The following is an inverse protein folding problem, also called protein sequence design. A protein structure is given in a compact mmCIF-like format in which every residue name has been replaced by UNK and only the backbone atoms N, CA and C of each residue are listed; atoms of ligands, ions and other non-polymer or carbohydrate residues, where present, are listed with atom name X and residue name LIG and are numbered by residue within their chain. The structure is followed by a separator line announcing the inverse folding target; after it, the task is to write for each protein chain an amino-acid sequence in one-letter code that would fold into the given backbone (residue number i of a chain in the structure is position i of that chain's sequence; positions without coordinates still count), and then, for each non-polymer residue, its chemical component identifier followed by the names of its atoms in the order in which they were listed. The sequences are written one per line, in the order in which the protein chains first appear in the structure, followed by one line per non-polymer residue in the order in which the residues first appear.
data_IF_548198205713
#
_entry.id   IF_548198205713
#
_cell.length_a   1.000
_cell.length_b   1.000
_cell.length_c   1.000
_cell.angle_alpha   90.00
_cell.angle_beta   90.00
_cell.angle_gamma   90.00
#
_symmetry.space_group_name_H-M   'P 1'
#
loop_
_entity.id
_entity.type
_entity.pdbx_description
1 polymer ?
#
# COMPACT_ATOMS: atom_id res chain seq x y z
N UNK A 1 4.08 -0.53 14.83
CA UNK A 1 2.91 -1.55 15.45
C UNK A 1 2.40 -2.65 14.03
N UNK A 2 1.71 -3.92 14.58
CA UNK A 2 1.08 -4.69 13.45
C UNK A 2 0.03 -5.16 14.55
N UNK A 3 -1.42 -5.33 13.44
CA UNK A 3 -2.40 -5.60 13.85
C UNK A 3 -3.14 -6.38 13.17
N UNK A 4 -3.64 -7.59 13.41
CA UNK A 4 -4.70 -8.64 12.60
C UNK A 4 -5.81 -8.73 13.62
N UNK A 5 -6.57 -7.73 12.33
CA UNK A 5 -8.36 -7.34 13.21
C UNK A 5 -8.89 -8.17 12.99
N UNK A 6 -8.59 -9.36 11.80
CA UNK A 6 -9.59 -10.42 11.52
C UNK A 6 -8.76 -11.24 10.34
N UNK A 7 -9.72 -12.35 9.76
CA UNK A 7 -8.60 -13.11 8.97
C UNK A 7 -8.63 -12.65 7.54
N UNK A 8 -9.54 -10.81 7.00
CA UNK A 8 -9.30 -10.39 5.71
C UNK A 8 -8.33 -9.08 6.17
N UNK A 9 -8.66 -8.54 7.38
CA UNK A 9 -7.92 -7.21 7.22
C UNK A 9 -6.39 -7.11 8.06
N UNK A 10 -5.50 -7.04 7.52
CA UNK A 10 -4.20 -7.14 8.36
C UNK A 10 -3.86 -5.35 9.18
N UNK A 11 -3.82 -4.95 9.28
CA UNK A 11 -3.35 -2.87 10.06
C UNK A 11 -1.56 -2.85 10.40
N UNK A 12 -1.58 -2.35 9.77
CA UNK A 12 0.10 -1.54 10.30
C UNK A 12 0.21 0.35 10.42
N UNK A 13 1.14 0.03 11.70
CA UNK A 13 1.68 1.52 11.80
C UNK A 13 2.91 1.39 11.76
N UNK A 14 3.81 2.27 11.21
CA UNK A 14 5.13 2.54 11.44
C UNK A 14 5.10 4.18 11.60
N UNK A 15 6.27 4.54 13.14
CA UNK A 15 6.63 5.60 13.44
C UNK A 15 7.72 5.67 13.42
N UNK A 16 8.70 6.51 12.92
CA UNK A 16 9.95 6.99 13.18
C UNK A 16 10.18 8.63 13.23
N UNK A 17 11.50 8.76 14.03
CA UNK A 17 11.81 10.18 14.28
C UNK A 17 13.38 10.23 13.91
N UNK A 18 13.98 11.73 13.74
CA UNK A 18 15.57 11.65 14.17
C UNK A 18 15.87 12.28 15.10
N UNK A 19 16.15 12.02 15.60
CA UNK A 19 17.31 12.75 16.78
C UNK A 19 17.93 14.32 16.62
N UNK A 20 17.53 15.07 17.23
CA UNK A 20 18.54 16.45 16.49
C UNK A 20 17.00 17.20 15.07
N UNK A 21 16.75 16.19 14.39
CA UNK A 21 15.53 17.13 13.46
C UNK A 21 13.80 17.65 13.86
N UNK A 22 13.43 18.11 13.50
CA UNK A 22 11.71 18.51 13.61
C UNK A 22 10.98 17.37 12.62
N UNK A 23 11.87 16.44 11.54
CA UNK A 23 11.28 15.37 10.99
C UNK A 23 10.63 14.10 11.98
N UNK A 24 9.80 14.21 11.73
CA UNK A 24 9.11 12.48 12.48
C UNK A 24 8.09 11.92 10.94
N UNK A 25 8.48 10.75 10.73
CA UNK A 25 7.76 9.87 9.79
C UNK A 25 6.75 8.96 10.28
N UNK A 26 5.43 8.90 10.16
CA UNK A 26 4.30 7.87 9.96
C UNK A 26 3.77 7.93 9.09
N UNK A 27 3.59 6.34 8.93
CA UNK A 27 2.60 5.76 7.92
C UNK A 27 1.84 4.80 8.61
N UNK A 28 0.50 4.57 8.23
CA UNK A 28 -0.51 3.81 8.53
C UNK A 28 -0.72 3.05 7.07
N UNK A 29 -0.85 1.78 7.19
CA UNK A 29 -1.33 0.69 5.99
C UNK A 29 -2.17 -0.71 6.01
N UNK A 30 -2.89 -0.80 5.54
CA UNK A 30 -3.59 -2.20 5.56
C UNK A 30 -3.56 -2.75 4.20
N UNK A 31 -3.92 -4.06 4.75
CA UNK A 31 -3.98 -5.57 3.65
C UNK A 31 -5.71 -5.69 3.63
N UNK A 32 -6.12 -5.57 3.20
CA UNK A 32 -7.64 -6.33 2.99
C UNK A 32 -7.70 -7.61 2.11
N UNK A 33 -7.68 -8.72 1.99
CA UNK A 33 -8.49 -9.68 1.19
C UNK A 33 -9.64 -9.72 0.86
N UNK A 34 -9.94 -9.04 -0.29
CA UNK A 34 -11.02 -9.27 -0.82
C UNK A 34 -11.66 -10.96 -1.10
N UNK A 35 -10.84 -11.62 -1.47
CA UNK A 35 -11.20 -13.44 -1.57
C UNK A 35 -9.71 -14.11 -1.72
N UNK A 36 -9.17 -15.13 -1.93
CA UNK A 36 -8.26 -16.00 -1.37
C UNK A 36 -7.51 -16.14 -3.03
N UNK A 37 -7.85 -14.76 -3.83
CA UNK A 37 -7.58 -14.47 -5.04
C UNK A 37 -6.56 -13.15 -5.24
N UNK A 38 -7.69 -12.47 -4.47
CA UNK A 38 -7.31 -11.06 -4.11
C UNK A 38 -7.10 -10.33 -3.30
N UNK A 39 -6.74 -9.38 -3.35
CA UNK A 39 -5.59 -8.31 -2.31
C UNK A 39 -5.37 -6.74 -2.60
N UNK A 40 -6.63 -6.00 -1.66
CA UNK A 40 -6.03 -4.91 -1.50
C UNK A 40 -5.20 -4.45 -0.82
N UNK A 41 -4.20 -3.61 -1.16
CA UNK A 41 -3.42 -2.76 0.48
C UNK A 41 -3.75 -1.03 0.07
N UNK A 42 -3.64 -0.56 1.29
CA UNK A 42 -3.74 0.76 1.07
C UNK A 42 -2.55 1.12 1.93
N UNK A 43 -2.05 2.36 1.56
CA UNK A 43 -0.92 3.06 2.80
C UNK A 43 -1.10 4.53 2.77
N UNK A 44 -1.03 5.12 3.91
CA UNK A 44 -0.57 6.73 3.86
C UNK A 44 0.10 6.80 4.78
N UNK A 45 0.82 7.71 4.67
CA UNK A 45 1.75 8.48 5.26
C UNK A 45 1.60 10.30 5.48
N UNK A 46 2.56 10.96 6.65
CA UNK A 46 2.42 12.08 7.19
C UNK A 46 3.31 13.31 5.89
N UNK A 47 3.35 12.69 4.76
CA UNK A 47 3.74 13.37 3.31
C UNK A 47 2.30 13.37 2.56
N UNK A 48 1.32 13.75 3.28
CA UNK A 48 0.24 13.48 2.31
C UNK A 48 -0.03 11.87 1.38
N UNK A 49 1.06 11.05 1.32
CA UNK A 49 0.98 10.58 0.10
C UNK A 49 -0.04 9.18 0.33
N UNK A 50 -0.69 8.64 -1.06
CA UNK A 50 -1.51 7.73 -0.83
C UNK A 50 -1.34 6.55 -1.61
N UNK A 51 -0.66 5.84 -1.20
CA UNK A 51 -0.44 4.30 -1.76
C UNK A 51 -1.43 3.29 -2.18
N UNK A 52 -2.03 3.37 -3.71
CA UNK A 52 -3.10 2.00 -3.84
C UNK A 52 -2.60 0.44 -3.94
N UNK A 53 -2.85 -0.37 -3.66
CA UNK A 53 -2.33 -1.50 -4.68
C UNK A 53 -3.35 -2.47 -4.89
N UNK A 54 -3.92 -3.23 -5.77
CA UNK A 54 -4.65 -4.04 -6.04
C UNK A 54 -4.16 -5.31 -6.66
N UNK A 55 -4.07 -6.22 -6.49
CA UNK A 55 -3.38 -7.86 -6.29
C UNK A 55 -4.27 -8.68 -6.89
N UNK A 56 -4.13 -9.12 -7.81
CA UNK A 56 -5.20 -10.39 -8.48
C UNK A 56 -4.26 -11.50 -8.90
N UNK A 57 -4.90 -13.01 -8.62
CA UNK A 57 -4.32 -14.11 -8.96
C UNK A 57 -5.10 -14.19 -10.21
N UNK A 58 -4.57 -14.45 -11.05
CA UNK A 58 -5.13 -14.58 -12.62
C UNK A 58 -5.17 -16.40 -12.48
N UNK A 59 -4.50 -17.05 -12.03
CA UNK A 59 -4.16 -18.43 -12.40
C UNK A 59 -3.02 -19.02 -11.04
N UNK A 60 -2.90 -19.88 -11.03
CA UNK A 60 -1.72 -20.72 -10.16
C UNK A 60 -0.39 -20.54 -11.30
N UNK A 61 0.53 -19.90 -9.92
CA UNK A 61 1.49 -19.52 -10.80
C UNK A 61 1.66 -17.86 -11.44
N UNK A 62 0.50 -17.56 -11.93
CA UNK A 62 0.07 -16.20 -12.62
C UNK A 62 -0.51 -15.13 -11.79
N UNK A 63 -0.30 -13.73 -11.16
CA UNK A 63 -0.21 -12.58 -10.63
C UNK A 63 -0.01 -11.11 -10.61
N UNK A 64 -1.34 -10.78 -10.97
CA UNK A 64 -1.18 -9.29 -11.49
C UNK A 64 -1.51 -8.12 -10.75
N UNK A 65 -0.44 -7.70 -10.19
CA UNK A 65 -0.40 -6.03 -8.98
C UNK A 65 -0.31 -4.68 -10.33
N UNK A 66 -1.74 -4.17 -10.03
CA UNK A 66 -1.73 -2.75 -10.00
C UNK A 66 -1.63 -1.89 -8.79
N UNK A 67 -0.81 -0.87 -9.06
CA UNK A 67 -0.66 0.01 -7.94
C UNK A 67 -0.18 1.44 -8.14
N UNK A 68 -1.07 2.41 -7.57
CA UNK A 68 -0.72 3.61 -7.73
C UNK A 68 -0.24 4.41 -6.35
N UNK A 69 0.90 5.33 -6.45
CA UNK A 69 1.09 6.44 -5.49
C UNK A 69 0.75 7.95 -5.88
N UNK A 70 -0.37 8.17 -5.22
CA UNK A 70 -1.00 9.50 -5.09
C UNK A 70 -0.14 10.60 -4.20
N UNK A 71 0.07 11.61 -4.85
CA UNK A 71 0.96 12.96 -3.67
C UNK A 71 -0.38 13.78 -3.11
N UNK A 72 -1.44 13.68 -2.53
CA UNK A 72 -2.34 14.37 -1.79
C UNK A 72 -2.10 15.75 -1.85
N UNK A 73 -1.08 16.18 -1.93
CA UNK A 73 -0.55 17.47 -1.81
C UNK A 73 -1.21 18.72 -3.10
N UNK A 74 -0.32 17.80 -4.24
CA UNK A 74 -0.88 18.02 -5.57
C UNK A 74 -2.02 16.74 -6.25
N UNK A 75 -2.80 16.61 -5.39
CA UNK A 75 -4.13 15.84 -6.25
C UNK A 75 -4.82 16.32 -7.39
N UNK A 76 -4.86 17.69 -7.62
CA UNK A 76 -5.18 17.98 -8.57
C UNK A 76 -4.55 18.55 -9.77
N UNK A 77 -3.12 18.00 -9.48
CA UNK A 77 -1.91 18.02 -10.49
C UNK A 77 -1.64 16.81 -10.90
N UNK A 78 -0.93 16.36 -12.06
CA UNK A 78 -0.46 15.13 -12.45
C UNK A 78 0.72 15.25 -11.85
N UNK A 79 1.37 13.67 -11.72
CA UNK A 79 2.70 13.12 -11.36
C UNK A 79 2.62 12.07 -10.00
N UNK A 80 1.46 11.54 -10.22
CA UNK A 80 0.73 10.60 -9.85
C UNK A 80 1.32 9.24 -10.08
N UNK A 81 2.69 7.92 -9.34
CA UNK A 81 3.00 7.19 -10.02
C UNK A 81 2.23 6.18 -9.88
N UNK A 82 1.90 5.27 -11.15
CA UNK A 82 1.08 4.36 -11.57
C UNK A 82 2.46 3.13 -11.47
N UNK A 83 2.49 1.83 -11.31
CA UNK A 83 2.50 0.63 -11.57
C UNK A 83 2.40 -0.76 -11.85
N UNK A 84 2.83 -1.47 -12.65
CA UNK A 84 1.91 -2.88 -13.05
C UNK A 84 2.97 -4.12 -12.93
N UNK A 85 2.90 -4.77 -12.13
CA UNK A 85 3.77 -5.90 -11.52
C UNK A 85 3.10 -7.27 -12.05
N UNK A 86 3.77 -7.59 -12.71
CA UNK A 86 3.07 -9.24 -13.18
C UNK A 86 4.46 -10.20 -12.71
N UNK A 87 4.19 -11.30 -11.86
CA UNK A 87 4.67 -12.24 -10.94
C UNK A 87 4.02 -13.32 -11.96
N UNK A 88 5.44 -14.15 -12.51
CA UNK A 88 5.06 -15.59 -12.56
C UNK A 88 6.15 -16.85 -11.91
N UNK A 89 5.14 -17.57 -11.46
CA UNK A 89 6.07 -18.91 -11.04
C UNK A 89 6.12 -20.04 -11.63
N UNK A 90 6.67 -21.01 -11.90
CA UNK A 90 7.01 -21.88 -12.59
C UNK A 90 6.63 -23.28 -11.61
#
# INVERSE_FOLDING_TARGET
MYQKVNDQLESGMNLSWVAGTNETKFGLGCVYKVDDHTSIRAKVNNNSQIGLSFTHRLRKGIQLTLSALIDGKSFNQGGHKIGLGLELEA
#
